data_IF_660498325749
#
_entry.id   IF_660498325749
#
_cell.length_a   1.000
_cell.length_b   1.000
_cell.length_c   1.000
_cell.angle_alpha   90.00
_cell.angle_beta   90.00
_cell.angle_gamma   90.00
#
_symmetry.space_group_name_H-M   'P 1'
#
loop_
_entity.id
_entity.type
_entity.pdbx_description
1 polymer ?
#
# COMPACT_ATOMS: atom_id res chain seq x y z
N UNK A 1 7.40 -20.70 -23.12
CA UNK A 1 7.93 -19.89 -22.30
C UNK A 1 9.27 -19.58 -23.04
N UNK A 2 10.32 -19.39 -24.07
CA UNK A 2 11.23 -18.64 -24.45
C UNK A 2 10.45 -16.94 -24.33
N UNK A 3 9.55 -16.62 -25.06
CA UNK A 3 8.75 -15.60 -24.81
C UNK A 3 8.66 -14.30 -23.83
N UNK A 4 7.88 -15.26 -22.80
CA UNK A 4 7.70 -14.21 -21.55
C UNK A 4 9.01 -13.58 -20.91
N UNK A 5 10.26 -14.89 -20.95
CA UNK A 5 11.58 -14.38 -20.31
C UNK A 5 12.17 -13.27 -20.91
N UNK A 6 11.93 -13.05 -22.18
CA UNK A 6 12.56 -12.39 -23.06
C UNK A 6 11.72 -11.22 -23.04
N UNK A 7 10.73 -10.91 -23.02
CA UNK A 7 9.93 -10.15 -22.52
C UNK A 7 10.01 -9.08 -20.73
N UNK A 8 10.34 -9.64 -19.75
CA UNK A 8 10.68 -9.44 -18.93
C UNK A 8 12.04 -9.21 -19.28
N UNK A 9 12.99 -9.72 -18.97
CA UNK A 9 14.52 -9.12 -19.80
C UNK A 9 14.20 -8.24 -20.53
N UNK A 10 13.63 -7.66 -21.81
CA UNK A 10 13.66 -6.69 -22.27
C UNK A 10 12.68 -5.37 -21.17
N UNK A 11 12.03 -5.79 -21.03
CA UNK A 11 11.07 -4.97 -19.47
C UNK A 11 11.98 -4.25 -18.84
N UNK A 12 12.84 -5.19 -18.14
CA UNK A 12 13.76 -4.57 -17.22
C UNK A 12 15.03 -3.80 -17.76
N UNK A 13 15.45 -4.07 -18.87
CA UNK A 13 16.60 -3.13 -19.56
C UNK A 13 15.79 -2.03 -20.06
N UNK A 14 14.63 -1.77 -19.89
CA UNK A 14 13.81 -0.79 -20.35
C UNK A 14 13.28 0.57 -19.48
N UNK A 15 14.62 1.46 -19.29
CA UNK A 15 14.38 1.93 -18.06
C UNK A 15 13.26 3.07 -17.22
N UNK A 16 11.79 2.79 -18.18
CA UNK A 16 10.60 3.12 -17.92
C UNK A 16 10.07 1.83 -16.82
N UNK A 17 10.52 0.31 -17.85
CA UNK A 17 9.80 -0.74 -16.74
C UNK A 17 10.46 -0.76 -15.55
N UNK A 18 12.03 -0.49 -15.09
CA UNK A 18 12.39 -0.50 -14.22
C UNK A 18 11.70 0.66 -13.42
N UNK A 19 11.67 1.96 -13.93
CA UNK A 19 11.31 2.76 -13.09
C UNK A 19 9.80 3.01 -12.02
N UNK A 20 8.68 1.45 -13.47
CA UNK A 20 7.71 1.56 -12.96
C UNK A 20 7.92 0.43 -11.67
N UNK A 21 9.07 -0.66 -11.76
CA UNK A 21 9.15 -1.29 -10.53
C UNK A 21 9.48 -0.46 -9.04
N UNK A 22 10.10 0.24 -9.37
CA UNK A 22 10.43 1.35 -8.44
C UNK A 22 9.27 1.72 -7.56
N UNK A 23 8.28 2.39 -7.97
CA UNK A 23 7.17 2.72 -7.90
C UNK A 23 6.43 1.67 -7.23
N UNK A 24 6.05 0.84 -7.77
CA UNK A 24 5.56 -0.47 -7.31
C UNK A 24 5.81 -0.84 -6.11
N UNK A 25 6.96 -1.43 -6.08
CA UNK A 25 8.00 -1.85 -4.96
C UNK A 25 7.74 -0.77 -3.99
N UNK A 26 8.21 0.48 -3.96
CA UNK A 26 7.97 1.68 -2.93
C UNK A 26 6.64 1.92 -2.44
N UNK A 27 5.33 1.77 -3.18
CA UNK A 27 4.05 1.78 -2.39
C UNK A 27 3.92 0.53 -1.82
N UNK A 28 4.43 -0.87 -2.80
CA UNK A 28 4.49 -2.19 -1.55
C UNK A 28 5.12 -2.14 -0.09
N UNK A 29 6.15 -1.20 -0.29
CA UNK A 29 7.09 -1.07 0.99
C UNK A 29 6.43 -0.15 1.79
N UNK A 30 5.13 0.97 1.40
CA UNK A 30 4.85 1.63 2.02
C UNK A 30 3.47 0.61 3.29
N UNK A 31 2.78 0.42 2.02
CA UNK A 31 1.94 -0.83 2.52
C UNK A 31 2.44 -1.60 3.80
N UNK A 32 3.46 -2.72 3.41
CA UNK A 32 3.59 -3.39 4.12
C UNK A 32 4.13 -2.55 5.89
N UNK A 33 4.50 -1.46 5.19
CA UNK A 33 5.17 -0.75 6.71
C UNK A 33 3.85 -0.50 7.54
N UNK A 34 2.87 -0.01 6.68
CA UNK A 34 1.84 0.28 7.31
C UNK A 34 0.45 -1.21 8.45
N UNK A 35 0.94 -2.01 7.15
CA UNK A 35 0.73 -3.36 8.25
C UNK A 35 1.48 -4.04 9.07
N UNK A 36 2.58 -3.14 9.26
CA UNK A 36 3.90 -3.99 10.16
C UNK A 36 3.14 -2.97 11.37
N UNK A 37 2.73 -1.73 11.49
CA UNK A 37 2.67 -1.07 12.78
C UNK A 37 1.20 -0.75 13.11
N UNK A 38 0.07 -1.87 12.46
CA UNK A 38 -1.43 -2.10 12.92
C UNK A 38 -2.14 -0.73 12.57
N UNK A 39 -1.92 -0.15 11.08
CA UNK A 39 -1.87 1.60 11.11
C UNK A 39 -3.52 1.09 10.89
N UNK A 40 -4.18 0.36 10.39
CA UNK A 40 -5.62 0.20 9.93
C UNK A 40 -6.60 -0.01 10.98
N UNK A 41 -6.16 -0.58 11.97
CA UNK A 41 -6.60 -0.98 13.70
C UNK A 41 -6.30 0.42 14.42
N UNK A 42 -5.51 0.87 14.53
CA UNK A 42 -5.45 2.25 15.50
C UNK A 42 -6.31 3.19 14.56
N UNK A 43 -6.79 3.29 13.23
CA UNK A 43 -6.86 4.34 12.40
C UNK A 43 -9.17 4.10 12.63
N UNK A 44 -8.99 2.68 12.87
CA UNK A 44 -10.52 2.32 13.21
C UNK A 44 -11.26 2.74 14.48
N UNK A 45 -10.01 2.39 15.58
CA UNK A 45 -10.22 2.90 16.84
C UNK A 45 -10.51 4.30 17.35
N UNK A 46 -9.82 5.23 15.99
CA UNK A 46 -10.73 6.08 16.33
C UNK A 46 -11.51 6.86 15.80
N UNK A 47 -11.78 6.05 14.55
CA UNK A 47 -13.17 6.50 14.27
C UNK A 47 -14.30 6.03 15.43
N UNK A 48 -14.39 4.90 15.86
CA UNK A 48 -15.56 4.89 17.01
C UNK A 48 -14.86 5.35 18.11
N UNK A 49 -14.24 6.13 18.45
CA UNK A 49 -13.27 7.09 19.46
C UNK A 49 -14.55 8.18 19.17
N UNK A 50 -14.17 9.03 17.91
CA UNK A 50 -14.93 10.21 17.75
C UNK A 50 -16.86 9.77 17.67
N UNK A 51 -17.06 8.91 16.68
CA UNK A 51 -18.30 8.41 16.81
C UNK A 51 -19.02 8.16 18.10
N UNK A 52 -18.92 7.71 19.22
CA UNK A 52 -18.86 7.07 20.18
C UNK A 52 -19.09 8.71 21.33
N UNK A 53 -18.11 9.59 21.03
CA UNK A 53 -18.34 11.07 21.56
C UNK A 53 -19.14 11.61 21.16
N UNK A 54 -19.39 11.53 19.81
CA UNK A 54 -20.41 12.21 19.08
C UNK A 54 -22.14 11.59 19.36
N UNK A 55 -22.54 10.33 19.74
CA UNK A 55 -23.58 9.71 20.10
C UNK A 55 -23.83 10.08 21.50
N UNK A 56 -22.95 10.05 22.51
CA UNK A 56 -22.57 10.64 23.64
C UNK A 56 -23.28 11.94 23.90
N UNK A 57 -22.83 13.18 22.98
CA UNK A 57 -23.26 13.92 23.16
C UNK A 57 -24.48 14.27 22.51
N UNK A 58 -25.09 13.77 22.29
CA UNK A 58 -26.81 13.87 21.63
C UNK A 58 -27.77 13.71 22.50
N UNK A 59 -27.12 12.85 23.47
CA UNK A 59 -28.26 11.75 24.40
C UNK A 59 -27.94 13.23 25.64
#
# INVERSE_FOLDING_TARGET
>A
MKSIRNEIKQFMQDEEGLTLLEYILGAALIVAALLAIDFWGTLAGKFEDVGTEIDTIGD
#
